data_IF_347897070966
#
_entry.id   IF_347897070966
#
_cell.length_a   1.000
_cell.length_b   1.000
_cell.length_c   1.000
_cell.angle_alpha   90.00
_cell.angle_beta   90.00
_cell.angle_gamma   90.00
#
_symmetry.space_group_name_H-M   'P 1'
#
loop_
_entity.id
_entity.type
_entity.pdbx_description
1 polymer ?
#
# COMPACT_ATOMS: atom_id res chain seq x y z
N UNK A 1 -4.28 -8.97 29.91
CA UNK A 1 -2.77 -9.96 29.35
C UNK A 1 -2.99 -10.15 28.24
N UNK A 2 -2.70 -9.07 27.09
CA UNK A 2 -2.24 -9.43 25.79
C UNK A 2 -0.77 -9.58 25.92
N UNK A 3 -0.49 -11.02 25.86
CA UNK A 3 1.25 -11.42 25.47
C UNK A 3 1.91 -10.43 24.15
N UNK A 4 1.97 -9.50 24.30
CA UNK A 4 2.30 -8.64 23.40
C UNK A 4 4.14 -9.40 22.80
N UNK A 5 4.09 -10.38 21.83
CA UNK A 5 4.64 -10.82 21.04
C UNK A 5 5.36 -9.70 20.33
N UNK A 6 5.76 -9.37 20.63
CA UNK A 6 6.94 -8.19 19.41
C UNK A 6 7.13 -9.27 18.10
N UNK A 7 6.38 -9.30 17.38
CA UNK A 7 6.39 -9.56 16.17
C UNK A 7 7.24 -8.67 15.34
N UNK A 8 9.26 -8.72 15.78
CA UNK A 8 9.68 -7.54 15.04
C UNK A 8 9.56 -7.85 13.10
N UNK A 9 8.78 -6.48 12.75
CA UNK A 9 8.49 -6.85 11.45
C UNK A 9 9.74 -7.09 10.25
N UNK A 10 10.65 -7.09 11.24
CA UNK A 10 12.05 -7.60 10.26
C UNK A 10 13.16 -8.07 10.99
N UNK A 11 14.00 -8.49 11.05
CA UNK A 11 15.39 -8.74 11.40
C UNK A 11 16.66 -8.39 10.77
N UNK A 12 17.44 -7.82 11.51
CA UNK A 12 18.48 -7.63 10.37
C UNK A 12 19.77 -9.16 11.16
N UNK A 13 20.67 -9.73 10.31
CA UNK A 13 21.67 -10.27 10.57
C UNK A 13 22.57 -10.48 9.89
N UNK A 14 23.91 -9.96 10.22
CA UNK A 14 25.17 -9.95 9.40
C UNK A 14 25.26 -8.71 8.40
N UNK A 15 24.25 -7.72 8.48
CA UNK A 15 24.16 -6.76 7.38
C UNK A 15 23.20 -7.03 6.50
N UNK A 16 22.33 -8.21 6.67
CA UNK A 16 20.91 -8.48 5.58
C UNK A 16 19.71 -8.69 6.46
N UNK A 17 19.08 -7.92 5.96
CA UNK A 17 17.31 -8.19 6.10
C UNK A 17 16.65 -9.75 5.97
N UNK A 18 16.38 -9.80 6.99
CA UNK A 18 15.31 -11.53 6.46
C UNK A 18 13.73 -10.96 7.22
N UNK A 19 12.93 -12.03 6.86
CA UNK A 19 11.74 -11.47 7.30
C UNK A 19 10.93 -12.41 7.22
N UNK A 20 10.02 -12.82 8.24
CA UNK A 20 9.09 -13.66 8.81
C UNK A 20 7.70 -13.61 7.46
N UNK A 21 7.29 -14.64 6.58
CA UNK A 21 6.25 -14.50 5.63
C UNK A 21 4.81 -15.71 6.06
N UNK A 22 3.85 -15.52 4.98
CA UNK A 22 2.81 -16.67 4.67
C UNK A 22 2.74 -16.27 3.78
N UNK A 23 2.73 -17.56 2.45
CA UNK A 23 2.33 -18.02 1.40
C UNK A 23 1.00 -18.91 1.81
N UNK A 24 0.44 -18.33 0.63
CA UNK A 24 -1.26 -18.75 0.51
C UNK A 24 -1.29 -19.09 -0.82
N UNK A 25 -2.73 -19.48 -0.92
CA UNK A 25 -2.95 -19.83 -2.02
C UNK A 25 -4.11 -18.45 -2.38
N UNK A 26 -4.77 -18.42 -3.86
CA UNK A 26 -5.55 -17.15 -4.08
C UNK A 26 -6.87 -16.93 -3.03
N UNK A 27 -7.75 -18.33 -2.34
CA UNK A 27 -8.42 -18.27 -2.04
C UNK A 27 -8.15 -18.73 -0.75
N UNK A 28 -6.93 -18.76 -0.01
CA UNK A 28 -6.87 -18.29 1.68
C UNK A 28 -6.31 -19.88 2.23
N UNK A 29 -7.12 -21.23 1.24
CA UNK A 29 -7.49 -22.39 2.04
C UNK A 29 -6.28 -23.31 1.94
N UNK A 30 -5.13 -22.88 1.52
CA UNK A 30 -3.63 -23.52 1.71
C UNK A 30 -2.98 -23.39 2.27
N UNK A 31 -2.09 -23.12 3.54
CA UNK A 31 -0.75 -21.86 3.52
C UNK A 31 0.65 -22.75 3.99
N UNK A 32 1.29 -21.81 3.69
CA UNK A 32 2.93 -22.30 4.12
C UNK A 32 3.74 -21.19 4.82
N UNK A 33 4.19 -21.22 6.39
CA UNK A 33 5.39 -20.23 6.79
C UNK A 33 6.62 -20.86 6.79
N UNK A 34 7.22 -19.34 6.40
CA UNK A 34 8.41 -19.15 6.21
C UNK A 34 9.08 -18.24 6.84
N UNK A 35 9.93 -18.77 8.06
CA UNK A 35 10.59 -18.00 9.38
C UNK A 35 12.40 -17.40 8.44
N UNK A 36 12.59 -16.46 8.84
CA UNK A 36 13.54 -15.74 8.47
C UNK A 36 14.21 -15.54 7.14
N UNK A 37 13.40 -15.53 5.95
CA UNK A 37 13.52 -15.61 4.61
C UNK A 37 14.32 -14.31 4.51
N UNK A 38 15.44 -14.62 3.22
CA UNK A 38 16.41 -13.52 2.95
C UNK A 38 15.55 -12.34 1.84
N UNK A 39 16.23 -11.13 2.20
CA UNK A 39 15.00 -10.03 1.56
C UNK A 39 16.32 -9.27 0.25
N UNK A 40 16.34 -10.39 -0.83
CA UNK A 40 17.58 -9.75 -1.62
C UNK A 40 16.61 -9.12 -3.09
N UNK A 41 17.45 -7.98 -3.53
CA UNK A 41 16.86 -6.82 -4.41
C UNK A 41 16.98 -7.19 -6.10
N UNK A 42 18.27 -8.41 -5.43
CA UNK A 42 19.13 -8.59 -7.47
C UNK A 42 18.37 -9.61 -7.61
N UNK A 43 17.64 -10.43 -6.99
CA UNK A 43 16.43 -11.10 -7.47
C UNK A 43 15.20 -10.96 -8.13
N UNK A 44 14.70 -11.09 -9.46
CA UNK A 44 13.39 -10.00 -10.24
C UNK A 44 12.54 -10.86 -9.60
N UNK A 45 12.34 -11.99 -9.46
CA UNK A 45 10.69 -12.97 -9.33
C UNK A 45 11.74 -13.64 -7.47
N UNK A 46 11.06 -13.62 -6.80
CA UNK A 46 11.11 -14.82 -5.96
C UNK A 46 10.99 -16.20 -6.48
N UNK A 47 11.85 -16.79 -5.66
CA UNK A 47 11.67 -18.12 -6.10
C UNK A 47 11.13 -19.25 -5.26
N UNK A 48 10.37 -20.40 -5.41
CA UNK A 48 10.04 -21.14 -4.29
C UNK A 48 10.17 -22.63 -4.48
N UNK A 49 10.72 -23.51 -3.95
CA UNK A 49 10.62 -25.07 -4.01
C UNK A 49 9.71 -25.52 -5.00
N UNK A 50 9.61 -26.12 -5.85
CA UNK A 50 8.38 -26.80 -7.05
C UNK A 50 7.50 -27.96 -6.50
N UNK A 51 8.12 -28.06 -4.55
CA UNK A 51 7.16 -29.53 -4.14
C UNK A 51 5.89 -28.71 -3.57
N UNK A 52 6.31 -27.10 -3.60
CA UNK A 52 4.98 -26.22 -3.20
C UNK A 52 4.01 -25.77 -3.87
N UNK A 53 4.00 -26.00 -5.39
CA UNK A 53 3.00 -25.81 -6.55
C UNK A 53 1.77 -26.73 -6.40
N UNK A 54 2.17 -28.05 -6.10
CA UNK A 54 0.88 -28.98 -5.51
C UNK A 54 0.67 -28.56 -4.21
N UNK A 55 1.12 -28.56 -2.81
CA UNK A 55 0.55 -28.13 -1.93
C UNK A 55 -0.16 -26.73 -1.99
N UNK A 56 0.27 -25.76 -2.92
CA UNK A 56 -0.70 -24.40 -2.54
C UNK A 56 -1.68 -24.59 -4.07
N UNK A 57 -1.97 -25.60 -4.71
CA UNK A 57 -2.80 -25.69 -5.47
C UNK A 57 -4.40 -25.90 -5.01
N UNK A 58 -4.92 -25.25 -5.11
CA UNK A 58 -6.60 -25.54 -4.75
C UNK A 58 -7.47 -24.84 -5.72
N UNK A 59 -8.11 -25.93 -5.88
CA UNK A 59 -9.02 -25.56 -7.31
C UNK A 59 -10.63 -25.05 -6.29
N UNK A 60 -10.63 -24.10 -7.25
CA UNK A 60 -11.90 -23.17 -6.74
C UNK A 60 -12.84 -22.87 -7.78
N UNK A 61 -13.96 -22.41 -7.45
CA UNK A 61 -15.28 -21.44 -8.57
C UNK A 61 -14.66 -21.11 -9.88
N UNK A 62 -13.81 -19.87 -9.56
CA UNK A 62 -13.04 -18.73 -10.57
C UNK A 62 -11.72 -19.72 -11.11
N UNK A 63 -11.37 -20.75 -10.65
CA UNK A 63 -9.49 -21.13 -11.18
C UNK A 63 -9.84 -22.94 -10.74
N UNK A 64 -10.55 -23.16 -11.99
CA UNK A 64 -10.89 -24.82 -11.62
C UNK A 64 -9.85 -25.44 -11.54
N UNK A 65 -8.43 -25.40 -12.64
CA UNK A 65 -7.12 -25.56 -11.87
C UNK A 65 -6.26 -25.48 -11.13
N UNK A 66 -6.81 -24.34 -10.11
CA UNK A 66 -6.08 -23.75 -9.15
C UNK A 66 -5.08 -22.75 -9.28
N UNK A 67 -4.80 -22.85 -10.77
CA UNK A 67 -4.01 -21.21 -10.55
C UNK A 67 -4.58 -20.61 -11.72
N UNK A 68 -3.92 -19.54 -11.99
CA UNK A 68 -4.73 -18.73 -13.33
C UNK A 68 -3.31 -19.17 -14.30
N UNK A 69 -2.21 -18.72 -14.09
CA UNK A 69 -1.28 -18.58 -14.98
C UNK A 69 -0.01 -19.78 -14.88
N UNK A 70 0.52 -20.73 -15.34
CA UNK A 70 0.89 -22.13 -15.27
C UNK A 70 1.74 -22.40 -16.15
N UNK A 71 2.95 -21.77 -16.71
CA UNK A 71 3.73 -21.93 -17.80
C UNK A 71 5.28 -22.32 -17.67
N UNK A 72 5.59 -23.39 -17.75
CA UNK A 72 7.05 -24.03 -18.17
C UNK A 72 8.14 -22.76 -18.98
N UNK A 73 9.58 -22.23 -17.76
CA UNK A 73 9.72 -20.98 -18.04
C UNK A 73 11.71 -21.86 -18.05
N UNK A 74 12.23 -21.29 -18.51
CA UNK A 74 13.77 -21.59 -18.24
C UNK A 74 14.02 -20.44 -17.63
N UNK A 75 15.06 -20.22 -16.13
CA UNK A 75 15.10 -19.25 -15.36
C UNK A 75 16.79 -19.77 -14.97
N UNK A 76 17.92 -18.61 -15.03
CA UNK A 76 19.02 -19.07 -14.39
C UNK A 76 19.22 -19.16 -13.06
N UNK A 77 19.97 -19.73 -12.65
CA UNK A 77 20.53 -19.98 -11.41
C UNK A 77 21.27 -19.03 -10.83
N UNK A 78 20.80 -17.59 -10.86
CA UNK A 78 21.58 -16.60 -9.87
C UNK A 78 21.63 -16.36 -8.60
N UNK A 79 21.88 -17.05 -7.46
CA UNK A 79 22.10 -16.40 -6.45
C UNK A 79 23.78 -15.85 -6.68
N UNK A 80 23.33 -14.50 -6.60
CA UNK A 80 24.75 -13.74 -6.78
C UNK A 80 25.84 -13.50 -5.66
N UNK A 81 26.00 -14.84 -4.36
CA UNK A 81 26.33 -15.38 -3.80
C UNK A 81 27.42 -16.80 -4.17
N UNK A 82 27.12 -17.36 -5.36
CA UNK A 82 27.78 -18.83 -5.29
C UNK A 82 28.70 -18.73 -6.41
N UNK A 83 28.99 -17.60 -7.17
CA UNK A 83 29.56 -17.33 -8.03
C UNK A 83 31.07 -16.39 -7.65
N UNK A 84 31.82 -17.26 -7.60
CA UNK A 84 33.56 -16.94 -7.34
C UNK A 84 33.57 -16.04 -8.84
N UNK A 85 34.09 -15.12 -8.63
CA UNK A 85 34.01 -13.73 -9.09
C UNK A 85 35.14 -14.44 -10.89
N UNK A 86 34.89 -15.36 -11.23
CA UNK A 86 35.55 -15.29 -13.06
C UNK A 86 35.25 -13.69 -13.41
N UNK A 87 36.23 -13.07 -13.42
CA UNK A 87 36.17 -11.96 -14.17
C UNK A 87 36.12 -11.78 -15.72
N UNK A 88 34.56 -12.19 -16.31
CA UNK A 88 34.52 -11.65 -17.64
C UNK A 88 34.30 -10.01 -17.43
N UNK A 89 35.36 -9.41 -18.23
CA UNK A 89 35.27 -8.38 -18.74
C UNK A 89 33.93 -7.42 -19.07
N UNK A 90 33.63 -6.57 -18.78
CA UNK A 90 32.67 -5.73 -19.12
C UNK A 90 33.05 -4.98 -20.22
N UNK A 91 32.53 -5.43 -21.32
CA UNK A 91 32.18 -4.48 -22.67
C UNK A 91 31.54 -5.44 -23.36
N UNK A 92 29.73 -5.05 -23.71
CA UNK A 92 29.16 -4.91 -25.26
C UNK A 92 28.16 -4.47 -24.76
N UNK A 93 27.54 -3.22 -24.51
CA UNK A 93 26.19 -2.65 -25.43
C UNK A 93 25.73 -3.49 -26.59
N UNK A 94 25.11 -4.35 -27.11
CA UNK A 94 23.92 -4.26 -28.24
C UNK A 94 23.63 -5.63 -28.48
N UNK A 95 22.69 -6.07 -27.80
CA UNK A 95 21.66 -7.43 -28.97
C UNK A 95 20.38 -7.30 -27.89
N UNK A 96 19.48 -6.41 -28.67
CA UNK A 96 18.24 -6.25 -28.48
C UNK A 96 17.94 -7.28 -29.62
N UNK A 97 17.56 -8.12 -29.43
CA UNK A 97 16.62 -9.09 -30.67
C UNK A 97 17.43 -9.82 -31.46
N UNK A 98 17.84 -10.98 -30.83
CA UNK A 98 17.79 -12.48 -31.62
C UNK A 98 17.49 -13.53 -30.60
N UNK A 99 16.20 -13.68 -31.29
CA UNK A 99 15.69 -15.43 -30.93
C UNK A 99 17.08 -16.16 -31.18
N UNK A 100 17.65 -16.61 -30.09
CA UNK A 100 18.63 -17.75 -30.07
C UNK A 100 17.77 -18.86 -29.47
N UNK A 101 17.61 -19.67 -30.81
CA UNK A 101 16.75 -21.27 -30.90
C UNK A 101 18.28 -21.49 -30.41
N UNK A 102 18.45 -21.81 -29.45
CA UNK A 102 19.19 -23.22 -28.28
C UNK A 102 18.94 -24.06 -27.15
N UNK A 103 19.01 -25.13 -27.02
CA UNK A 103 17.82 -25.75 -26.58
C UNK A 103 17.43 -25.15 -24.72
N UNK A 104 17.72 -24.62 -24.22
CA UNK A 104 17.37 -24.17 -23.45
C UNK A 104 15.92 -25.35 -22.48
N UNK A 105 16.16 -26.03 -22.05
CA UNK A 105 15.24 -27.52 -21.17
C UNK A 105 14.53 -26.22 -20.44
N UNK A 106 13.51 -26.03 -19.89
CA UNK A 106 12.56 -25.70 -18.90
C UNK A 106 12.72 -26.21 -17.75
N UNK A 107 13.64 -25.51 -16.80
CA UNK A 107 13.79 -25.84 -15.73
C UNK A 107 13.14 -25.48 -14.57
N UNK A 108 12.28 -24.48 -14.38
CA UNK A 108 11.18 -23.75 -13.44
C UNK A 108 9.41 -23.66 -14.44
N UNK A 109 8.76 -23.66 -13.16
CA UNK A 109 7.12 -23.25 -13.45
C UNK A 109 6.76 -22.10 -13.22
N UNK A 110 6.91 -21.10 -13.66
CA UNK A 110 5.69 -19.44 -13.04
C UNK A 110 4.47 -20.21 -13.09
N UNK A 111 3.70 -20.34 -11.46
CA UNK A 111 2.42 -20.02 -11.70
C UNK A 111 2.17 -19.19 -10.44
N UNK A 112 0.76 -19.29 -11.18
CA UNK A 112 -0.21 -18.03 -9.95
C UNK A 112 -1.37 -17.69 -10.38
N UNK A 113 -2.23 -16.35 -9.29
CA UNK A 113 -1.59 -16.12 -7.81
C UNK A 113 -1.61 -16.16 -7.05
N UNK A 114 -0.78 -16.04 -6.41
CA UNK A 114 0.18 -16.45 -4.67
C UNK A 114 0.22 -15.78 -4.16
N UNK A 115 -0.95 -15.28 -2.86
CA UNK A 115 -0.75 -14.20 -2.22
C UNK A 115 0.43 -14.64 -1.34
N UNK A 116 1.09 -13.53 -0.67
CA UNK A 116 2.59 -13.36 0.22
C UNK A 116 1.50 -12.61 1.32
N UNK A 117 1.68 -13.37 2.68
CA UNK A 117 1.73 -11.88 3.54
C UNK A 117 3.16 -11.82 4.42
N UNK A 118 3.72 -10.73 4.41
CA UNK A 118 5.31 -10.34 4.67
C UNK A 118 4.73 -9.60 6.22
N UNK A 119 5.37 -10.39 7.18
CA UNK A 119 5.15 -9.91 8.74
C UNK A 119 5.51 -8.25 8.43
N UNK A 120 5.11 -7.42 9.10
CA UNK A 120 5.43 -5.75 9.13
C UNK A 120 4.23 -5.23 8.27
N UNK A 121 3.97 -5.65 7.32
CA UNK A 121 3.23 -5.26 6.07
C UNK A 121 1.54 -5.33 6.61
N UNK A 122 0.29 -4.55 6.17
CA UNK A 122 -0.44 -4.70 5.94
C UNK A 122 -1.17 -5.01 4.80
N UNK A 123 -0.53 -5.04 3.70
CA UNK A 123 -0.92 -4.99 2.45
C UNK A 123 -0.68 -6.54 1.82
N UNK A 124 -1.23 -7.36 1.01
CA UNK A 124 -0.92 -8.66 0.86
C UNK A 124 -0.22 -8.28 -0.54
N UNK A 125 0.93 -9.39 -0.33
CA UNK A 125 1.49 -9.10 -2.15
C UNK A 125 1.47 -10.25 -2.95
N UNK A 126 1.09 -9.94 -4.37
CA UNK A 126 0.45 -10.95 -5.14
C UNK A 126 1.57 -11.41 -6.17
N UNK A 127 1.89 -12.90 -5.80
CA UNK A 127 3.14 -13.38 -6.81
C UNK A 127 2.54 -14.05 -7.43
N UNK A 128 3.36 -14.28 -8.77
CA UNK A 128 3.77 -15.47 -10.08
C UNK A 128 4.78 -15.76 -9.47
N UNK A 129 5.35 -16.78 -8.44
CA UNK A 129 6.75 -17.14 -8.41
C UNK A 129 7.27 -18.31 -9.26
N UNK A 130 8.53 -18.23 -9.18
CA UNK A 130 8.99 -19.24 -10.03
C UNK A 130 9.35 -20.41 -8.72
N UNK A 131 8.70 -21.60 -9.31
CA UNK A 131 8.62 -23.01 -8.73
C UNK A 131 9.97 -23.87 -9.40
N UNK A 132 10.83 -23.93 -8.66
CA UNK A 132 12.15 -24.76 -9.00
C UNK A 132 12.36 -26.01 -8.67
N UNK A 133 12.65 -27.23 -8.88
CA UNK A 133 13.74 -28.14 -8.05
C UNK A 133 14.91 -27.38 -7.29
N UNK A 134 14.84 -28.04 -6.01
CA UNK A 134 15.75 -27.33 -5.08
C UNK A 134 17.59 -27.91 -5.16
N UNK A 135 17.49 -29.44 -5.94
CA UNK A 135 18.81 -29.51 -6.47
C UNK A 135 19.14 -28.59 -7.60
N UNK A 136 18.46 -28.22 -8.53
CA UNK A 136 18.60 -27.62 -9.78
C UNK A 136 19.74 -26.37 -9.30
N UNK A 137 18.86 -26.00 -8.68
CA UNK A 137 18.72 -23.64 -7.62
C UNK A 137 19.92 -23.96 -7.03
N UNK A 138 20.06 -25.30 -6.24
CA UNK A 138 21.09 -25.14 -4.85
C UNK A 138 20.29 -24.41 -3.70
N UNK A 139 18.84 -24.43 -3.57
CA UNK A 139 18.39 -24.31 -2.57
C UNK A 139 18.30 -24.58 -1.17
N UNK A 140 19.08 -25.98 -0.96
CA UNK A 140 19.31 -26.51 0.09
C UNK A 140 20.31 -26.19 0.41
N UNK A 141 20.00 -25.94 1.62
CA UNK A 141 22.04 -25.40 2.30
C UNK A 141 22.86 -26.64 3.39
N UNK A 142 24.02 -26.64 3.54
CA UNK A 142 24.47 -27.75 3.72
C UNK A 142 24.01 -28.22 5.34
N UNK A 143 22.90 -27.45 5.76
CA UNK A 143 22.49 -27.86 7.18
C UNK A 143 21.00 -28.56 6.34
N UNK A 144 20.58 -28.90 5.74
CA UNK A 144 19.57 -29.33 5.53
C UNK A 144 18.32 -27.99 5.59
N UNK A 145 18.17 -26.80 5.76
CA UNK A 145 17.57 -25.38 5.62
C UNK A 145 17.29 -25.21 4.14
N UNK A 146 15.95 -24.42 4.04
CA UNK A 146 15.95 -24.04 2.53
C UNK A 146 16.60 -22.70 2.67
N UNK A 147 17.33 -21.95 1.84
CA UNK A 147 17.61 -20.69 1.53
C UNK A 147 16.63 -19.75 0.52
N UNK A 148 15.57 -19.85 1.36
CA UNK A 148 14.62 -18.91 0.53
C UNK A 148 14.57 -17.52 0.68
N UNK A 149 14.24 -16.90 -0.54
CA UNK A 149 14.56 -15.32 -0.83
C UNK A 149 13.30 -14.45 -1.44
N UNK A 150 13.27 -13.39 -0.85
CA UNK A 150 12.19 -12.24 -1.35
C UNK A 150 12.84 -11.64 -2.40
N UNK A 151 12.51 -11.72 -3.75
CA UNK A 151 12.71 -11.12 -4.82
C UNK A 151 11.98 -9.50 -4.86
N UNK A 152 12.91 -9.05 -5.60
CA UNK A 152 11.83 -7.62 -6.27
C UNK A 152 10.44 -7.32 -6.46
N UNK A 153 9.50 -8.30 -6.94
CA UNK A 153 8.29 -8.37 -7.44
C UNK A 153 7.61 -8.00 -6.37
N UNK A 154 7.93 -8.78 -4.70
CA UNK A 154 7.43 -8.82 -3.60
C UNK A 154 7.64 -7.13 -2.87
N UNK A 155 9.17 -7.20 -2.92
CA UNK A 155 9.73 -6.18 -2.65
C UNK A 155 8.60 -4.72 -2.91
N UNK A 156 8.53 -4.60 -4.35
CA UNK A 156 8.00 -3.13 -5.06
C UNK A 156 6.63 -2.97 -4.79
N UNK A 157 5.57 -4.09 -4.05
CA UNK A 157 4.33 -4.29 -3.34
C UNK A 157 3.87 -3.34 -1.77
N UNK A 158 5.28 -3.41 -1.48
CA UNK A 158 5.69 -3.41 0.02
C UNK A 158 5.68 -2.01 0.49
N UNK A 159 5.90 -1.55 1.47
CA UNK A 159 6.71 -0.70 2.18
C UNK A 159 8.33 -0.95 2.80
N UNK A 160 8.95 -2.27 2.13
CA UNK A 160 10.40 -2.28 1.59
C UNK A 160 10.52 -1.82 0.71
N UNK A 161 9.96 -0.98 -0.38
CA UNK A 161 10.42 -0.60 -1.11
C UNK A 161 10.62 1.02 -0.81
N UNK A 162 10.31 1.21 0.52
CA UNK A 162 10.71 2.21 0.77
C UNK A 162 12.89 2.12 1.10
N UNK A 163 12.58 1.02 2.06
CA UNK A 163 14.56 0.45 2.27
C UNK A 163 15.38 0.38 0.71
N UNK A 164 14.78 0.54 -0.41
CA UNK A 164 15.54 0.92 -1.36
C UNK A 164 15.78 1.93 -2.01
N UNK A 165 15.50 3.47 -1.14
CA UNK A 165 16.09 4.74 -1.40
C UNK A 165 17.22 4.62 -0.76
N UNK A 166 17.49 5.75 -1.32
CA UNK A 166 19.23 6.26 -0.56
C UNK A 166 19.05 5.80 0.67
N UNK A 167 19.94 5.77 1.67
CA UNK A 167 20.03 5.37 3.32
C UNK A 167 18.98 4.72 3.64
N UNK A 168 18.28 3.75 2.87
CA UNK A 168 17.93 2.94 3.43
C UNK A 168 18.84 1.53 3.51
N UNK A 169 18.10 0.60 4.19
CA UNK A 169 18.96 -0.95 4.78
C UNK A 169 19.45 -1.69 3.20
N UNK A 170 18.25 -1.68 2.45
CA UNK A 170 18.54 -2.40 1.55
C UNK A 170 19.43 -1.52 0.07
N UNK A 171 19.25 0.07 -0.04
CA UNK A 171 20.71 0.42 -1.12
C UNK A 171 21.17 -0.31 -1.32
N UNK A 172 22.32 -0.50 -0.39
CA UNK A 172 23.55 -0.86 -0.55
C UNK A 172 23.56 -2.56 -1.49
N UNK A 173 22.71 -3.28 -1.69
CA UNK A 173 22.28 -4.37 -2.54
C UNK A 173 21.91 -4.23 -3.88
N UNK A 174 21.79 -2.92 -4.24
CA UNK A 174 20.90 -2.74 -5.79
C UNK A 174 22.30 -2.95 -6.35
N UNK A 175 22.10 -3.25 -8.01
CA UNK A 175 23.53 -2.88 -8.76
C UNK A 175 23.65 -1.77 -9.08
N UNK A 176 24.59 -1.51 -8.24
CA UNK A 176 25.25 0.23 -8.30
C UNK A 176 26.38 0.89 -9.51
N UNK A 177 26.83 1.09 -9.94
CA UNK A 177 27.88 1.59 -11.17
C UNK A 177 29.21 1.09 -10.45
N UNK A 178 29.60 1.40 -9.07
CA UNK A 178 30.75 1.44 -8.37
C UNK A 178 30.45 1.31 -7.09
N UNK A 179 31.29 0.95 -6.21
CA UNK A 179 31.12 0.34 -4.69
C UNK A 179 30.95 1.89 -4.46
N UNK A 180 31.61 2.59 -4.59
CA UNK A 180 32.09 4.19 -3.87
C UNK A 180 30.44 5.25 -3.90
N UNK A 181 29.60 4.85 -4.91
CA UNK A 181 28.69 5.17 -5.10
C UNK A 181 27.16 4.49 -3.79
N UNK A 182 27.66 3.01 -3.99
CA UNK A 182 26.89 2.19 -3.03
C UNK A 182 26.94 2.49 -1.40
N UNK A 183 28.24 2.82 -1.32
CA UNK A 183 28.59 3.71 0.11
C UNK A 183 28.49 5.07 0.13
N UNK A 184 28.02 5.83 -0.11
CA UNK A 184 27.94 7.12 -0.31
C UNK A 184 27.45 8.13 0.67
N UNK A 185 28.08 8.38 1.49
CA UNK A 185 27.11 9.39 2.95
C UNK A 185 25.39 9.56 2.26
N UNK A 186 24.54 9.38 2.99
CA UNK A 186 23.49 9.70 2.37
C UNK A 186 22.99 11.10 2.46
N UNK A 187 23.49 11.91 3.18
CA UNK A 187 23.51 13.53 3.14
C UNK A 187 24.31 14.34 1.29
N UNK A 188 25.27 13.64 1.24
CA UNK A 188 25.60 13.82 0.27
C UNK A 188 24.95 13.72 -0.95
N UNK A 189 24.53 12.64 -1.08
CA UNK A 189 23.53 12.13 -2.28
C UNK A 189 22.62 13.00 -2.02
N UNK A 190 22.06 13.58 -0.44
CA UNK A 190 20.58 13.73 -0.84
C UNK A 190 20.70 15.52 -1.71
N UNK A 191 22.41 15.76 -0.86
CA UNK A 191 22.67 17.43 -1.44
C UNK A 191 23.16 17.12 -2.87
N UNK A 192 23.51 16.29 -3.16
CA UNK A 192 23.48 16.68 -4.85
C UNK A 192 22.55 16.54 -5.38
N UNK A 193 20.79 16.45 -5.04
CA UNK A 193 19.61 16.17 -5.08
C UNK A 193 18.97 17.38 -5.36
N UNK A 194 19.42 18.65 -4.30
CA UNK A 194 19.33 19.72 -3.86
C UNK A 194 18.90 20.33 -2.11
N UNK A 195 18.96 18.93 -1.18
CA UNK A 195 19.25 19.21 0.21
C UNK A 195 20.20 20.33 0.38
N UNK A 196 19.81 21.34 1.19
CA UNK A 196 20.15 22.89 1.56
C UNK A 196 20.59 22.82 3.44
N UNK A 197 19.67 22.21 4.04
CA UNK A 197 19.41 22.19 5.25
C UNK A 197 18.39 21.08 6.02
N UNK A 198 18.24 21.10 7.38
CA UNK A 198 17.35 20.61 7.88
C UNK A 198 16.20 20.11 7.22
N UNK A 199 15.42 19.64 7.82
CA UNK A 199 13.99 19.33 8.02
C UNK A 199 13.35 20.84 8.56
N UNK A 200 12.69 21.37 7.61
CA UNK A 200 12.02 22.82 8.07
C UNK A 200 12.99 23.49 8.78
N UNK A 201 14.27 23.71 8.79
CA UNK A 201 14.96 24.33 9.40
C UNK A 201 15.02 25.91 9.51
N UNK A 202 15.39 26.22 7.62
CA UNK A 202 14.50 27.52 7.36
C UNK A 202 13.22 27.95 7.93
N UNK A 203 13.64 29.36 8.53
CA UNK A 203 12.04 30.00 9.04
C UNK A 203 10.87 30.34 7.86
N UNK A 204 11.10 30.67 6.51
CA UNK A 204 10.43 30.37 5.76
C UNK A 204 9.50 29.16 5.22
N UNK A 205 10.13 28.02 5.84
CA UNK A 205 9.12 26.92 5.29
C UNK A 205 8.11 26.45 6.78
N UNK A 206 7.00 26.92 6.51
CA UNK A 206 6.14 26.11 7.66
C UNK A 206 6.39 24.86 8.52
N UNK A 207 6.75 24.88 9.70
CA UNK A 207 6.90 23.44 10.16
C UNK A 207 6.40 22.07 10.19
N UNK A 208 6.50 21.02 10.09
CA UNK A 208 5.35 20.16 9.68
C UNK A 208 4.02 19.63 10.56
N UNK A 209 4.50 19.73 11.71
CA UNK A 209 3.66 19.79 12.63
C UNK A 209 2.05 20.47 12.78
N UNK A 210 2.51 21.60 11.87
CA UNK A 210 1.75 22.72 12.14
C UNK A 210 0.52 22.64 10.71
N UNK A 211 0.62 21.17 9.84
CA UNK A 211 -0.07 21.29 8.22
C UNK A 211 -1.62 20.94 9.30
N UNK A 212 -1.67 20.04 10.27
CA UNK A 212 -2.83 19.97 10.42
C UNK A 212 -3.27 20.20 11.74
N UNK A 213 -4.17 21.13 12.42
CA UNK A 213 -3.77 21.84 13.60
C UNK A 213 -5.26 21.74 14.27
N UNK A 214 -6.24 21.37 13.57
CA UNK A 214 -7.27 20.49 13.83
C UNK A 214 -8.37 19.28 13.61
N UNK A 215 -8.29 18.51 13.85
CA UNK A 215 -8.71 17.31 13.66
C UNK A 215 -10.98 17.50 14.05
N UNK A 216 -11.67 17.65 13.27
CA UNK A 216 -12.72 17.74 13.23
C UNK A 216 -13.55 16.17 13.21
N UNK A 217 -13.86 15.51 14.74
CA UNK A 217 -14.49 14.65 15.26
C UNK A 217 -16.05 15.30 15.54
N UNK A 218 -16.97 14.71 15.12
CA UNK A 218 -18.69 15.38 15.42
C UNK A 218 -19.03 14.91 16.57
N UNK A 219 -18.72 14.02 17.01
CA UNK A 219 -19.01 13.40 18.19
C UNK A 219 -18.09 13.67 19.65
N UNK A 220 -16.45 14.23 19.75
CA UNK A 220 -16.26 14.68 20.22
C UNK A 220 -16.35 16.31 20.44
N UNK A 221 -16.69 16.93 19.68
CA UNK A 221 -16.58 18.63 19.65
C UNK A 221 -17.91 19.35 20.17
N UNK A 222 -18.79 19.01 18.96
CA UNK A 222 -20.03 19.10 19.19
C UNK A 222 -21.81 19.21 18.47
N UNK A 223 -21.15 17.21 18.31
CA UNK A 223 -22.09 16.36 17.95
C UNK A 223 -22.69 16.31 16.10
N UNK A 224 -23.34 15.52 15.99
CA UNK A 224 -23.40 15.20 14.77
C UNK A 224 -24.54 16.30 14.09
N UNK A 225 -24.36 16.47 12.43
CA UNK A 225 -24.77 17.66 11.98
C UNK A 225 -26.20 17.12 11.28
N UNK A 226 -27.23 18.06 11.65
CA UNK A 226 -28.69 18.06 11.05
C UNK A 226 -28.27 17.80 9.78
N UNK A 227 -29.04 16.70 9.34
CA UNK A 227 -28.85 16.12 7.76
C UNK A 227 -30.97 16.31 7.38
N UNK A 228 -30.48 17.10 6.35
CA UNK A 228 -31.88 17.29 5.63
C UNK A 228 -31.55 17.44 3.96
N UNK A 229 -32.56 17.13 2.80
CA UNK A 229 -32.41 17.50 1.61
C UNK A 229 -33.68 18.14 1.22
N UNK A 230 -33.77 18.39 0.03
CA UNK A 230 -34.42 19.17 -0.94
C UNK A 230 -34.21 18.58 -2.53
N UNK A 231 -35.61 17.13 -2.78
CA UNK A 231 -35.30 16.21 -3.91
C UNK A 231 -35.60 15.00 -3.94
N UNK A 232 -35.56 13.99 -4.60
CA UNK A 232 -36.02 12.92 -4.57
C UNK A 232 -35.36 12.37 -3.76
N UNK A 233 -34.28 12.23 -3.17
CA UNK A 233 -33.65 11.54 -2.34
C UNK A 233 -32.19 12.10 -1.38
N UNK A 234 -31.99 11.49 -0.22
CA UNK A 234 -30.62 12.35 0.42
C UNK A 234 -29.43 11.97 -0.49
N UNK A 235 -29.14 11.39 -1.48
CA UNK A 235 -28.23 11.62 -2.08
C UNK A 235 -28.41 12.24 -3.30
N UNK A 236 -29.50 12.09 -4.19
CA UNK A 236 -29.72 12.81 -5.16
C UNK A 236 -30.22 14.46 -4.79
N UNK A 237 -30.49 14.65 -3.71
CA UNK A 237 -31.00 15.83 -3.17
C UNK A 237 -30.34 16.84 -3.03
N UNK A 238 -30.43 17.72 -2.63
CA UNK A 238 -29.49 19.22 -2.39
C UNK A 238 -29.67 19.06 -0.33
N UNK A 239 -28.53 19.44 -0.18
CA UNK A 239 -29.01 19.63 1.27
C UNK A 239 -29.38 21.57 1.87
N UNK A 240 -29.62 22.06 0.78
CA UNK A 240 -30.16 23.72 1.35
C UNK A 240 -31.59 23.04 0.75
N UNK A 241 -32.05 23.92 1.63
CA UNK A 241 -33.67 24.75 1.31
C UNK A 241 -33.43 25.98 0.74
N UNK A 242 -35.04 26.29 -0.12
CA UNK A 242 -34.89 27.31 -0.50
C UNK A 242 -34.90 28.82 0.03
N UNK A 243 -34.22 29.82 -0.41
CA UNK A 243 -33.87 31.14 0.36
C UNK A 243 -35.27 32.12 0.48
N UNK A 244 -35.15 32.82 1.28
CA UNK A 244 -36.83 33.70 1.57
C UNK A 244 -36.79 34.64 0.19
N UNK A 245 -36.40 34.49 -0.59
CA UNK A 245 -36.57 35.34 -2.37
C UNK A 245 -37.44 34.46 -2.77
N UNK A 246 -37.70 33.06 -2.63
CA UNK A 246 -38.46 32.84 -3.06
C UNK A 246 -40.25 33.12 -3.20
N UNK A 247 -40.51 33.43 -4.64
CA UNK A 247 -41.84 34.09 -4.75
C UNK A 247 -42.82 33.36 -3.94
N UNK A 248 -42.94 31.93 -3.27
CA UNK A 248 -44.06 31.82 -2.65
C UNK A 248 -44.02 31.88 -0.94
N UNK A 249 -42.44 32.46 -0.86
CA UNK A 249 -42.40 32.71 1.08
C UNK A 249 -42.63 34.33 1.03
N UNK A 250 -42.76 35.14 0.41
CA UNK A 250 -42.66 36.23 0.67
C UNK A 250 -43.69 36.89 1.46
N UNK A 251 -44.87 36.21 0.83
CA UNK A 251 -45.93 36.92 1.52
C UNK A 251 -46.45 36.34 3.08
N UNK A 252 -45.70 35.01 3.64
CA UNK A 252 -45.89 34.06 4.44
C UNK A 252 -45.06 35.09 5.27
N UNK A 253 -43.83 35.41 5.15
CA UNK A 253 -42.50 36.07 5.58
C UNK A 253 -43.12 37.04 6.27
N UNK A 254 -43.84 38.10 5.73
CA UNK A 254 -43.72 39.77 5.78
C UNK A 254 -45.23 39.52 6.95
N UNK A 255 -46.36 37.96 7.06
CA UNK A 255 -46.84 38.45 7.66
C UNK A 255 -45.88 38.05 9.30
N UNK A 256 -45.27 36.89 8.63
CA UNK A 256 -44.42 36.28 9.93
C UNK A 256 -43.56 37.66 10.82
N UNK A 257 -42.97 38.19 10.16
CA UNK A 257 -42.41 39.86 11.10
C UNK A 257 -43.68 40.89 11.45
N UNK A 258 -45.00 41.01 10.55
CA UNK A 258 -45.56 41.95 11.00
C UNK A 258 -46.41 41.24 12.54
N UNK A 259 -46.36 40.41 12.34
CA UNK A 259 -47.54 39.49 13.28
C UNK A 259 -46.73 38.40 14.27
N UNK A 260 -46.02 38.49 14.63
CA UNK A 260 -44.61 37.86 15.14
C UNK A 260 -44.97 37.51 16.24
N UNK A 261 -45.96 37.51 16.76
CA UNK A 261 -46.12 36.58 18.09
C UNK A 261 -47.46 35.70 18.20
N UNK A 262 -47.99 35.50 16.36
CA UNK A 262 -49.09 34.68 16.21
C UNK A 262 -48.45 33.79 15.32
N UNK A 263 -48.99 32.37 15.26
CA UNK A 263 -48.65 31.90 14.45
C UNK A 263 -49.43 32.33 12.81
N UNK A 264 -48.40 31.89 12.01
CA UNK A 264 -48.91 31.89 10.59
C UNK A 264 -48.67 31.04 9.65
N UNK A 265 -50.02 30.76 9.03
CA UNK A 265 -50.14 29.82 7.93
C UNK A 265 -49.08 30.04 6.48
N UNK A 266 -48.49 29.07 6.23
CA UNK A 266 -47.90 29.27 4.50
C UNK A 266 -46.83 28.36 4.35
N UNK A 267 -46.17 28.42 3.23
CA UNK A 267 -44.93 27.76 2.50
C UNK A 267 -43.61 27.95 3.41
N UNK A 268 -43.30 29.28 3.86
CA UNK A 268 -42.40 29.78 4.36
C UNK A 268 -41.92 29.50 5.48
N UNK A 269 -42.34 27.97 6.44
CA UNK A 269 -41.90 27.66 7.16
C UNK A 269 -40.59 26.53 6.47
N UNK A 270 -40.61 26.22 5.21
CA UNK A 270 -39.67 25.06 3.94
C UNK A 270 -38.69 26.11 3.64
N UNK A 271 -38.81 27.56 3.97
CA UNK A 271 -37.87 28.43 3.61
C UNK A 271 -36.49 28.42 4.79
N UNK A 272 -35.25 28.59 4.55
CA UNK A 272 -34.14 28.43 4.99
C UNK A 272 -34.06 29.65 6.09
N UNK A 273 -35.23 30.49 6.27
CA UNK A 273 -35.41 31.47 6.99
C UNK A 273 -36.54 31.51 8.13
N UNK A 274 -36.50 31.34 9.19
CA UNK A 274 -37.43 31.56 10.52
C UNK A 274 -37.47 32.34 11.37
N UNK A 275 -38.36 32.51 11.97
CA UNK A 275 -38.73 33.66 12.75
C UNK A 275 -37.34 33.41 14.27
N UNK A 276 -37.18 31.95 14.50
CA UNK A 276 -36.37 31.60 15.30
C UNK A 276 -34.75 31.72 15.02
N UNK A 277 -33.62 32.64 16.26
CA UNK A 277 -32.63 32.90 15.82
C UNK A 277 -32.00 31.29 15.10
N UNK A 278 -31.94 30.66 15.47
CA UNK A 278 -31.29 29.54 14.76
C UNK A 278 -32.41 29.08 13.24
N UNK A 279 -31.22 29.17 12.49
CA UNK A 279 -31.87 29.16 10.65
C UNK A 279 -31.79 27.88 10.56
N UNK A 280 -32.51 27.56 9.64
CA UNK A 280 -32.20 26.24 8.69
C UNK A 280 -31.40 26.48 7.56
N UNK A 281 -29.86 25.97 8.05
CA UNK A 281 -29.10 25.92 6.96
C UNK A 281 -28.31 24.73 7.34
N UNK A 282 -27.27 24.26 6.28
CA UNK A 282 -26.64 22.77 6.10
C UNK A 282 -25.90 22.56 7.71
N UNK A 283 -25.47 21.86 7.94
CA UNK A 283 -24.51 21.13 8.76
C UNK A 283 -24.54 21.98 10.48
N UNK A 284 -25.74 22.26 10.49
CA UNK A 284 -26.52 22.62 11.84
C UNK A 284 -25.97 21.84 13.18
N UNK A 285 -25.23 21.64 13.94
CA UNK A 285 -24.74 20.63 14.86
C UNK A 285 -25.74 20.81 16.27
N UNK A 286 -27.50 20.17 15.95
CA UNK A 286 -28.36 20.34 16.81
C UNK A 286 -28.42 19.55 18.14
N UNK A 287 -27.39 18.14 18.33
CA UNK A 287 -27.23 18.18 19.63
C UNK A 287 -26.08 18.91 20.25
N UNK A 288 -25.60 20.14 20.01
CA UNK A 288 -24.87 20.65 20.41
C UNK A 288 -25.33 21.24 22.08
N UNK A 289 -24.31 21.37 22.91
CA UNK A 289 -24.30 21.45 24.60
C UNK A 289 -25.30 23.50 24.26
N UNK A 290 -24.82 24.16 23.26
CA UNK A 290 -24.54 25.66 23.65
C UNK A 290 -25.38 25.75 22.08
N UNK A 291 -26.40 26.88 22.02
CA UNK A 291 -27.10 27.29 20.61
C UNK A 291 -25.97 28.18 19.99
#
# INVERSE_FOLDING_TARGET
MLRGCRVLRFRMKYGSMYVDYKVMSRNHRRSIRVEDALVDPLLPTTVVPLHWLEQLRCPSTRLITGYHTEEAVYSQPNYGDRVERRSVTLFSHAAAAKTADTGAHANAIRAGPVVLYITGQSNPVVLNPLFVQPDEWGLTRSNGELDLRIGMDAIEQCSLYAELRPGGLLYAKLPHASLTEAMEPVQDTLKRYGMRCGLAESPLVPRPWTRMRYMFIDELQRGPKMTEFVGYNPRSGTQWRFSQHAKYFRTGIWREIIRRNEMNDGLHAHSSWQKSPQQAVPEVSFLAPYP
#
